data_IF_242678404248
#
_entry.id   IF_242678404248
#
_cell.length_a   1.000
_cell.length_b   1.000
_cell.length_c   1.000
_cell.angle_alpha   90.00
_cell.angle_beta   90.00
_cell.angle_gamma   90.00
#
_symmetry.space_group_name_H-M   'P 1'
#
loop_
_entity.id
_entity.type
_entity.pdbx_description
1 polymer ?
#
# COMPACT_ATOMS: atom_id res chain seq x y z
N UNK A 1 28.07 0.65 9.93
CA UNK A 1 28.14 -0.94 9.86
C UNK A 1 27.74 -1.74 8.96
N UNK A 2 28.20 -2.70 8.24
CA UNK A 2 27.52 -3.35 7.28
C UNK A 2 27.03 -4.65 7.95
N UNK A 3 25.50 -5.40 7.23
CA UNK A 3 25.07 -6.33 7.82
C UNK A 3 24.81 -6.58 6.36
N UNK A 4 24.53 -8.31 6.02
CA UNK A 4 24.10 -9.16 5.00
C UNK A 4 22.87 -9.88 5.53
N UNK A 5 21.73 -9.44 4.46
CA UNK A 5 20.67 -10.02 4.43
C UNK A 5 20.16 -10.92 3.41
N UNK A 6 19.96 -12.43 3.99
CA UNK A 6 20.28 -13.43 3.11
C UNK A 6 18.01 -13.25 2.89
N UNK A 7 17.72 -13.19 1.82
CA UNK A 7 16.06 -12.93 1.20
C UNK A 7 16.39 -14.06 -0.09
N UNK A 8 14.86 -15.27 -0.17
CA UNK A 8 14.77 -16.65 -1.01
C UNK A 8 16.46 -16.35 -1.86
N UNK A 9 17.42 -17.14 -0.68
CA UNK A 9 18.81 -17.31 -0.86
C UNK A 9 19.54 -16.63 -1.68
N UNK A 10 19.09 -15.26 -2.06
CA UNK A 10 20.01 -13.96 -2.57
C UNK A 10 20.53 -13.23 -1.30
N UNK A 11 21.52 -12.79 -1.77
CA UNK A 11 22.85 -11.95 -0.28
C UNK A 11 22.30 -10.43 -0.79
N UNK A 12 21.75 -9.60 0.15
CA UNK A 12 21.71 -8.35 0.18
C UNK A 12 22.82 -7.92 1.52
N UNK A 13 23.33 -6.95 1.19
CA UNK A 13 24.57 -5.94 1.84
C UNK A 13 24.09 -4.90 1.99
N UNK A 14 24.20 -4.14 3.15
CA UNK A 14 23.40 -3.24 3.67
C UNK A 14 24.36 -2.67 4.58
N UNK A 15 23.86 -1.12 4.38
CA UNK A 15 24.70 0.05 5.54
C UNK A 15 23.25 -0.54 6.33
N UNK A 16 23.97 -0.35 7.40
CA UNK A 16 23.08 0.18 9.03
C UNK A 16 23.77 0.86 9.53
N UNK A 17 22.90 1.80 10.17
CA UNK A 17 23.27 2.98 11.38
C UNK A 17 23.13 2.35 12.51
N UNK A 18 24.26 2.71 13.67
CA UNK A 18 24.29 2.22 15.32
C UNK A 18 23.14 2.33 15.64
N UNK A 19 22.63 1.86 15.88
CA UNK A 19 21.75 1.63 17.98
C UNK A 19 20.30 1.31 16.76
N UNK A 20 20.26 0.96 15.30
CA UNK A 20 18.53 0.85 15.28
C UNK A 20 18.52 -1.05 15.23
N UNK A 21 17.18 -0.91 14.93
CA UNK A 21 17.05 -2.22 14.89
C UNK A 21 17.17 -3.09 13.17
N UNK A 22 17.02 -4.24 13.22
CA UNK A 22 17.28 -4.75 12.25
C UNK A 22 15.74 -4.63 11.39
N UNK A 23 14.47 -4.58 11.81
CA UNK A 23 12.98 -3.71 11.31
C UNK A 23 13.78 -2.48 10.44
N UNK A 24 14.00 -1.77 11.46
CA UNK A 24 14.29 -0.30 11.14
C UNK A 24 15.46 0.10 9.78
N UNK A 25 15.88 -1.03 9.55
CA UNK A 25 17.39 -0.99 8.60
C UNK A 25 17.01 -1.58 7.63
N UNK A 26 16.17 -2.39 7.38
CA UNK A 26 15.09 -3.27 6.16
C UNK A 26 14.42 -2.34 5.69
N UNK A 27 13.63 -1.48 6.37
CA UNK A 27 12.53 -0.62 5.66
C UNK A 27 13.11 0.51 5.04
N UNK A 28 14.33 0.85 5.95
CA UNK A 28 15.26 2.39 5.12
C UNK A 28 16.07 1.90 3.73
N UNK A 29 15.87 0.50 3.58
CA UNK A 29 16.58 0.10 2.54
C UNK A 29 15.72 -0.17 1.46
N UNK A 30 14.26 -0.07 1.58
CA UNK A 30 12.80 -0.64 0.78
C UNK A 30 12.79 -1.95 0.98
N UNK A 31 13.25 -3.11 1.89
CA UNK A 31 13.42 -4.37 2.10
C UNK A 31 11.78 -4.74 2.96
N UNK A 32 10.52 -5.09 2.67
CA UNK A 32 9.24 -4.54 2.88
C UNK A 32 8.80 -6.03 3.64
N UNK A 33 9.65 -7.37 3.18
CA UNK A 33 9.70 -8.41 3.48
C UNK A 33 8.72 -9.05 4.88
N UNK A 34 9.21 -8.27 5.61
CA UNK A 34 8.79 -8.41 7.03
C UNK A 34 7.71 -8.11 7.68
N UNK A 35 6.95 -8.90 8.30
CA UNK A 35 5.58 -8.19 8.75
C UNK A 35 5.37 -7.89 10.16
N UNK A 36 4.85 -6.56 10.53
CA UNK A 36 4.99 -6.19 11.77
C UNK A 36 3.91 -5.35 12.14
N UNK A 37 2.77 -6.27 12.42
CA UNK A 37 1.51 -5.59 13.02
C UNK A 37 1.17 -4.82 14.09
N UNK A 38 2.31 -4.62 15.19
CA UNK A 38 2.14 -3.97 16.21
C UNK A 38 2.71 -2.58 15.74
N UNK A 39 3.33 -2.72 14.45
CA UNK A 39 3.92 -1.33 14.08
C UNK A 39 5.91 -1.38 15.05
N UNK A 40 6.47 -2.49 15.16
CA UNK A 40 7.33 -2.53 15.80
C UNK A 40 7.75 -2.56 16.83
N UNK A 41 6.66 -2.70 17.74
CA UNK A 41 6.53 -2.82 19.77
C UNK A 41 6.91 -3.62 20.15
N UNK A 42 7.16 -5.18 19.36
CA UNK A 42 7.98 -6.40 20.53
C UNK A 42 6.48 -7.73 20.99
N UNK A 43 5.49 -6.75 20.27
CA UNK A 43 4.32 -7.72 20.66
C UNK A 43 3.08 -8.48 20.11
N UNK A 44 3.63 -8.35 19.03
CA UNK A 44 2.69 -9.70 17.91
C UNK A 44 3.68 -10.93 17.89
N UNK A 45 5.10 -10.77 17.57
CA UNK A 45 5.90 -12.08 17.86
C UNK A 45 6.20 -12.30 16.04
N UNK A 46 5.15 -11.58 14.81
CA UNK A 46 5.70 -11.44 13.77
C UNK A 46 6.67 -11.07 12.62
N UNK A 47 7.79 -10.25 13.32
CA UNK A 47 8.72 -10.06 12.51
C UNK A 47 9.90 -10.89 12.93
N UNK A 48 9.69 -12.28 13.00
CA UNK A 48 10.80 -13.35 13.03
C UNK A 48 11.72 -13.09 12.39
N UNK A 49 13.43 -13.03 12.63
CA UNK A 49 14.50 -13.54 11.51
C UNK A 49 15.47 -14.11 11.85
N UNK A 50 16.12 -15.08 11.28
CA UNK A 50 16.73 -15.69 11.55
C UNK A 50 18.61 -15.45 12.23
N UNK A 51 19.14 -15.09 13.29
CA UNK A 51 20.78 -14.27 13.26
C UNK A 51 21.37 -15.31 13.23
N UNK A 52 22.77 -14.93 12.75
CA UNK A 52 23.59 -16.04 12.64
C UNK A 52 24.33 -15.96 13.88
N UNK A 53 24.52 -16.86 14.64
CA UNK A 53 25.07 -17.11 16.28
C UNK A 53 24.17 -16.77 17.48
N UNK A 54 22.55 -16.25 17.21
CA UNK A 54 21.77 -15.31 18.01
C UNK A 54 20.64 -16.06 17.88
N UNK A 55 20.53 -17.16 16.56
CA UNK A 55 18.84 -17.77 16.67
C UNK A 55 18.12 -16.50 16.06
N UNK A 56 17.01 -17.53 16.32
CA UNK A 56 15.25 -16.71 16.31
C UNK A 56 15.46 -15.26 16.98
N UNK A 57 15.29 -14.30 16.38
CA UNK A 57 15.06 -12.90 16.78
C UNK A 57 14.13 -12.07 16.75
N UNK A 58 13.36 -10.84 17.27
CA UNK A 58 12.30 -10.26 16.86
C UNK A 58 13.20 -9.00 16.06
N UNK A 59 12.87 -8.72 14.89
CA UNK A 59 13.76 -8.31 14.14
C UNK A 59 13.43 -6.49 14.39
N UNK A 60 11.77 -6.49 15.02
CA UNK A 60 11.92 -4.78 15.70
C UNK A 60 12.72 -4.81 17.23
N UNK A 61 12.90 -5.62 17.81
CA UNK A 61 13.56 -5.66 19.30
C UNK A 61 15.17 -5.65 19.08
N UNK A 62 15.83 -6.38 17.66
CA UNK A 62 17.28 -6.93 17.50
C UNK A 62 17.91 -5.29 17.34
N UNK A 63 18.88 -4.62 17.71
CA UNK A 63 19.68 -3.62 17.10
C UNK A 63 20.72 -4.51 16.28
N UNK A 64 21.11 -4.16 15.29
CA UNK A 64 22.07 -4.62 14.01
C UNK A 64 23.51 -4.20 14.71
N UNK A 65 24.42 -5.23 14.47
CA UNK A 65 26.17 -5.06 14.76
C UNK A 65 26.76 -5.16 13.63
N UNK A 66 27.82 -4.61 13.82
CA UNK A 66 28.74 -4.89 12.39
C UNK A 66 28.83 -6.43 11.58
N UNK A 67 28.84 -6.77 10.93
CA UNK A 67 28.90 -7.90 10.51
C UNK A 67 27.95 -8.85 10.69
N UNK A 68 26.38 -8.17 11.19
CA UNK A 68 25.36 -9.23 11.51
C UNK A 68 24.83 -9.74 10.31
N UNK A 69 24.96 -11.32 10.04
CA UNK A 69 24.34 -11.83 9.18
C UNK A 69 22.55 -12.22 9.53
N UNK A 70 21.63 -12.68 8.57
CA UNK A 70 20.48 -12.18 9.03
C UNK A 70 19.66 -13.12 7.70
N UNK A 71 19.25 -14.01 8.69
CA UNK A 71 17.96 -14.89 7.26
C UNK A 71 16.57 -14.43 7.57
N UNK A 72 15.79 -14.42 6.23
CA UNK A 72 14.45 -13.84 6.23
C UNK A 72 13.78 -15.39 6.00
N UNK A 73 13.02 -16.09 7.12
CA UNK A 73 12.52 -17.06 6.72
C UNK A 73 11.66 -16.87 6.06
N UNK A 74 11.05 -18.22 5.11
CA UNK A 74 10.39 -18.64 4.12
C UNK A 74 9.06 -18.08 4.31
N UNK A 75 8.49 -18.35 5.70
CA UNK A 75 7.17 -18.21 6.74
C UNK A 75 6.43 -16.84 6.13
N UNK A 76 8.12 -15.83 6.00
CA UNK A 76 7.60 -14.69 6.24
C UNK A 76 7.28 -14.31 4.67
N UNK A 77 7.28 -14.73 3.36
CA UNK A 77 7.82 -14.84 2.33
C UNK A 77 6.44 -15.33 2.24
N UNK A 78 5.74 -16.55 2.68
CA UNK A 78 4.84 -17.01 2.44
C UNK A 78 3.37 -16.10 2.74
N UNK A 79 3.39 -15.52 3.79
CA UNK A 79 2.83 -14.38 4.65
C UNK A 79 2.13 -13.81 3.15
N UNK A 80 2.92 -13.08 2.40
CA UNK A 80 2.63 -12.09 1.80
C UNK A 80 1.98 -13.02 0.30
N UNK A 81 1.68 -14.12 0.02
CA UNK A 81 0.79 -15.04 -0.94
C UNK A 81 -0.53 -15.53 -0.51
N UNK A 82 -0.88 -14.56 0.17
CA UNK A 82 -2.27 -14.86 0.39
C UNK A 82 -3.45 -14.57 -0.54
N UNK A 83 -4.46 -15.51 -1.03
CA UNK A 83 -5.34 -15.74 -2.20
C UNK A 83 -6.04 -14.17 -1.98
N UNK A 84 -5.93 -13.12 -3.01
CA UNK A 84 -7.16 -12.39 -2.54
C UNK A 84 -7.96 -12.52 -4.02
N UNK A 85 -8.71 -12.48 -3.70
CA UNK A 85 -9.92 -12.24 -4.67
C UNK A 85 -9.65 -10.92 -6.14
N UNK A 86 -8.81 -11.55 -6.94
CA UNK A 86 -8.92 -10.70 -8.11
C UNK A 86 -10.09 -10.70 -9.04
N UNK A 87 -11.45 -11.39 -8.61
CA UNK A 87 -12.19 -11.27 -9.92
C UNK A 87 -13.75 -11.08 -9.27
N UNK A 88 -13.97 -9.40 -9.49
CA UNK A 88 -14.77 -9.04 -9.04
C UNK A 88 -15.84 -9.03 -10.43
N UNK A 89 -16.74 -9.42 -10.22
CA UNK A 89 -18.03 -9.76 -11.21
C UNK A 89 -18.08 -8.78 -12.66
N UNK A 90 -17.52 -7.52 -12.30
CA UNK A 90 -17.81 -6.45 -13.36
C UNK A 90 -16.67 -7.03 -13.89
N UNK A 91 -16.86 -6.84 -15.34
CA UNK A 91 -15.98 -6.67 -16.31
C UNK A 91 -15.78 -5.60 -17.69
N UNK A 92 -16.59 -4.85 -17.87
CA UNK A 92 -16.86 -3.46 -18.34
C UNK A 92 -17.67 -2.18 -17.57
N UNK A 93 -16.40 -0.98 -17.74
CA UNK A 93 -17.13 0.04 -16.93
C UNK A 93 -17.15 1.10 -18.02
N UNK A 94 -18.60 2.28 -17.60
CA UNK A 94 -18.66 3.77 -18.63
C UNK A 94 -17.24 3.55 -19.42
N UNK A 95 -17.62 3.88 -20.44
CA UNK A 95 -16.64 4.41 -21.31
C UNK A 95 -16.56 5.80 -20.56
N UNK A 96 -14.97 6.13 -20.93
CA UNK A 96 -15.06 8.05 -20.62
C UNK A 96 -14.43 8.55 -21.82
N UNK A 97 -14.64 9.12 -22.11
CA UNK A 97 -14.53 9.82 -23.80
C UNK A 97 -13.02 9.59 -24.15
N UNK A 98 -12.26 9.25 -23.35
CA UNK A 98 -10.54 9.00 -23.39
C UNK A 98 -10.09 8.17 -24.10
N UNK A 99 -8.54 8.44 -24.94
CA UNK A 99 -8.17 7.87 -25.71
C UNK A 99 -6.93 6.92 -24.39
N UNK A 100 -6.45 6.06 -24.71
CA UNK A 100 -5.49 4.99 -23.69
C UNK A 100 -6.45 4.06 -22.86
N UNK A 101 -5.28 3.89 -21.84
CA UNK A 101 -5.30 3.01 -20.59
C UNK A 101 -5.55 4.00 -19.38
N UNK A 102 -6.60 3.19 -18.66
CA UNK A 102 -7.21 4.07 -17.54
C UNK A 102 -7.19 3.19 -16.55
N UNK A 103 -6.66 3.54 -14.96
CA UNK A 103 -6.63 2.62 -13.66
C UNK A 103 -7.26 2.81 -12.71
N UNK A 104 -7.37 1.72 -12.00
CA UNK A 104 -8.46 2.02 -10.67
C UNK A 104 -7.65 1.40 -9.75
N UNK A 105 -7.29 1.38 -8.63
CA UNK A 105 -6.41 1.58 -7.46
C UNK A 105 -7.37 1.29 -6.29
N UNK A 106 -7.27 0.30 -5.80
CA UNK A 106 -8.12 0.22 -3.79
C UNK A 106 -6.65 0.30 -3.18
N UNK A 107 -6.16 1.19 -2.25
CA UNK A 107 -5.64 1.33 -1.29
C UNK A 107 -6.29 0.83 -0.24
N UNK A 108 -6.32 -0.43 0.18
CA UNK A 108 -6.66 -1.17 1.42
C UNK A 108 -5.60 -1.39 2.66
N UNK A 109 -5.90 -1.43 4.03
CA UNK A 109 -4.81 -1.49 4.85
C UNK A 109 -4.20 -2.43 4.62
N UNK A 110 -4.61 -3.85 4.45
CA UNK A 110 -4.01 -5.08 4.43
C UNK A 110 -3.62 -5.80 3.31
N UNK A 111 -4.70 -4.89 1.83
CA UNK A 111 -4.65 -5.36 0.68
C UNK A 111 -4.44 -4.17 -0.63
N UNK A 112 -3.78 -3.60 -1.80
CA UNK A 112 -3.58 -3.10 -2.63
C UNK A 112 -4.35 -3.63 -3.98
N UNK A 113 -5.10 -3.62 -4.45
CA UNK A 113 -5.97 -3.91 -5.94
C UNK A 113 -5.79 -3.09 -7.09
N UNK A 114 -5.31 -3.75 -8.13
CA UNK A 114 -5.15 -2.09 -9.01
C UNK A 114 -5.74 -3.27 -10.04
N UNK A 115 -6.67 -2.46 -11.06
CA UNK A 115 -7.27 -2.63 -12.38
C UNK A 115 -6.99 -1.72 -13.64
N UNK A 116 -6.73 -2.50 -14.45
CA UNK A 116 -6.18 -2.06 -15.81
C UNK A 116 -7.18 -1.80 -16.80
N UNK A 117 -7.43 -0.41 -17.32
CA UNK A 117 -9.43 -0.38 -18.06
C UNK A 117 -8.62 0.32 -19.30
N UNK A 118 -9.45 -0.14 -20.50
CA UNK A 118 -9.51 0.06 -21.72
C UNK A 118 -10.23 1.73 -21.58
N UNK A 119 -9.53 2.91 -21.99
CA UNK A 119 -10.27 4.25 -21.59
C UNK A 119 -11.32 4.43 -22.68
N UNK A 120 -10.85 3.74 -24.02
CA UNK A 120 -12.27 3.82 -25.22
C UNK A 120 -13.07 2.69 -24.64
N UNK A 121 -13.25 1.80 -24.54
CA UNK A 121 -14.27 0.84 -24.37
C UNK A 121 -15.05 0.53 -23.21
N UNK A 122 -14.11 0.84 -22.05
CA UNK A 122 -14.29 0.41 -21.02
C UNK A 122 -14.07 -1.09 -20.53
N UNK A 123 -13.23 -1.57 -20.95
CA UNK A 123 -13.47 -3.12 -20.79
C UNK A 123 -12.08 -3.20 -19.28
N UNK A 124 -12.23 -3.88 -18.79
CA UNK A 124 -11.56 -4.31 -17.69
C UNK A 124 -10.25 -5.57 -18.50
N UNK A 125 -9.15 -4.78 -18.62
CA UNK A 125 -8.38 -5.90 -19.56
C UNK A 125 -7.56 -6.37 -18.29
N UNK A 126 -6.75 -6.26 -17.66
CA UNK A 126 -6.27 -6.86 -16.30
C UNK A 126 -6.61 -6.76 -14.60
N UNK A 127 -6.05 -7.15 -14.22
CA UNK A 127 -6.37 -7.02 -12.56
C UNK A 127 -5.11 -7.78 -11.82
N UNK A 128 -4.31 -6.93 -10.94
CA UNK A 128 -3.00 -7.55 -10.01
C UNK A 128 -3.79 -7.18 -8.30
N UNK A 129 -3.25 -7.83 -7.94
CA UNK A 129 -3.78 -7.81 -5.95
C UNK A 129 -2.41 -8.07 -5.20
N UNK A 130 -1.87 -7.28 -4.64
CA UNK A 130 -1.21 -7.96 -3.56
C UNK A 130 -1.49 -6.88 -1.86
N UNK A 131 -0.62 -7.99 -1.26
CA UNK A 131 -0.37 -7.39 0.03
C UNK A 131 0.05 -6.21 0.37
N UNK A 132 -0.05 -4.67 1.34
CA UNK A 132 0.16 -3.44 1.39
C UNK A 132 1.69 -3.87 1.72
N UNK A 133 2.37 -2.89 1.29
CA UNK A 133 4.11 -2.95 1.63
C UNK A 133 4.04 -2.25 2.92
N UNK A 134 2.97 -1.30 3.16
CA UNK A 134 2.94 -0.38 4.65
C UNK A 134 2.68 -1.34 5.64
N UNK A 135 2.27 -2.71 5.60
CA UNK A 135 2.50 -3.77 6.63
C UNK A 135 3.80 -3.74 7.40
N UNK A 136 4.49 -3.61 6.91
CA UNK A 136 5.83 -3.47 8.04
C UNK A 136 5.92 -2.43 9.14
N UNK A 137 4.82 -1.35 8.78
CA UNK A 137 5.09 -0.02 9.75
C UNK A 137 3.43 -0.11 10.79
N UNK A 138 2.54 -1.51 10.60
CA UNK A 138 1.37 -1.95 11.17
C UNK A 138 0.24 -2.18 10.57
N UNK A 139 -0.55 -2.84 11.15
CA UNK A 139 -1.40 -4.06 10.47
C UNK A 139 -2.87 -3.07 10.39
N UNK A 140 -2.87 -1.72 10.88
CA UNK A 140 -4.12 -1.22 10.95
C UNK A 140 -3.69 0.38 10.65
N UNK A 141 -4.57 1.36 10.64
CA UNK A 141 -4.69 2.54 10.51
C UNK A 141 -4.50 3.44 11.32
N UNK A 142 -4.63 2.75 13.04
CA UNK A 142 -3.64 3.86 14.17
C UNK A 142 -2.57 3.34 13.94
N UNK A 143 -2.02 2.22 13.93
CA UNK A 143 -0.50 1.74 13.45
C UNK A 143 0.30 2.66 12.82
N UNK A 144 -0.30 2.88 11.80
CA UNK A 144 0.23 3.77 10.38
C UNK A 144 0.11 5.11 10.73
N UNK A 145 -0.64 5.59 11.67
CA UNK A 145 -0.59 7.47 12.19
C UNK A 145 0.37 7.31 12.71
N UNK A 146 0.72 6.70 14.30
CA UNK A 146 1.82 6.37 14.98
C UNK A 146 3.02 6.37 14.22
N UNK A 147 3.37 5.55 13.49
CA UNK A 147 4.27 5.54 12.45
C UNK A 147 4.84 6.95 11.81
N UNK A 148 3.66 7.60 11.10
CA UNK A 148 3.54 9.17 10.34
C UNK A 148 3.92 9.92 11.65
N UNK A 149 3.33 9.73 12.71
CA UNK A 149 3.70 10.55 14.19
C UNK A 149 5.08 10.91 14.19
N UNK A 150 5.93 9.53 14.16
CA UNK A 150 7.02 9.03 14.90
C UNK A 150 7.91 9.52 13.17
N UNK A 151 7.33 10.18 12.69
CA UNK A 151 8.70 10.69 11.58
C UNK A 151 8.99 10.43 10.04
N UNK A 152 7.79 8.88 9.97
CA UNK A 152 7.95 8.03 8.92
C UNK A 152 6.96 7.98 7.93
N UNK A 153 6.93 9.86 7.93
CA UNK A 153 5.37 9.88 6.91
C UNK A 153 5.67 9.58 4.88
N UNK A 154 7.38 10.28 4.92
CA UNK A 154 7.56 10.00 3.06
C UNK A 154 7.85 8.83 2.96
N UNK A 155 8.60 7.74 3.84
CA UNK A 155 9.15 6.24 3.78
C UNK A 155 7.56 5.23 3.62
N UNK A 156 6.21 6.06 4.43
CA UNK A 156 5.22 5.25 3.49
C UNK A 156 4.31 5.48 2.85
N UNK A 157 4.84 7.30 2.14
CA UNK A 157 4.33 7.89 0.75
C UNK A 157 4.75 7.01 0.08
N UNK A 158 6.60 7.09 0.02
CA UNK A 158 7.53 6.74 -0.79
C UNK A 158 6.74 5.05 -0.98
N UNK A 159 6.32 3.66 -0.89
CA UNK A 159 6.63 2.76 -0.31
C UNK A 159 5.15 2.57 -1.33
N UNK A 160 3.83 2.97 -0.59
CA UNK A 160 2.44 2.88 -1.67
C UNK A 160 2.91 3.60 -2.76
N UNK A 161 3.54 4.67 -3.18
CA UNK A 161 3.71 4.77 -4.60
C UNK A 161 4.61 3.93 -5.54
N UNK A 162 5.69 3.58 -4.52
CA UNK A 162 6.33 2.59 -5.38
C UNK A 162 5.49 1.22 -5.57
N UNK A 163 4.62 1.06 -4.63
CA UNK A 163 3.87 -0.46 -4.78
C UNK A 163 2.90 -0.13 -5.91
N UNK A 164 2.02 0.67 -5.96
CA UNK A 164 1.29 1.15 -6.80
C UNK A 164 1.82 1.14 -8.51
N UNK A 165 3.23 1.98 -9.25
CA UNK A 165 3.75 2.01 -9.99
C UNK A 165 4.18 0.22 -10.03
N UNK A 166 4.99 -0.07 -9.23
CA UNK A 166 5.00 -1.29 -9.71
C UNK A 166 3.71 -2.38 -10.34
N UNK A 167 2.34 -2.15 -9.74
CA UNK A 167 1.39 -3.26 -9.95
C UNK A 167 1.05 -2.38 -11.43
N UNK A 168 1.29 -0.99 -11.35
CA UNK A 168 0.68 -0.57 -12.73
C UNK A 168 1.55 -1.31 -13.93
N UNK A 169 2.50 -1.19 -14.03
CA UNK A 169 3.91 -1.97 -15.04
C UNK A 169 3.56 -3.29 -15.36
N UNK A 170 2.87 -4.31 -13.80
CA UNK A 170 2.78 -5.52 -13.99
C UNK A 170 1.36 -5.67 -14.97
N UNK A 171 0.47 -4.91 -14.78
CA UNK A 171 -0.29 -4.81 -15.70
C UNK A 171 -0.45 -4.83 -17.08
N UNK A 172 0.52 -3.73 -17.21
CA UNK A 172 0.66 -3.56 -18.90
C UNK A 172 1.51 -4.20 -19.37
N UNK A 173 2.69 -4.80 -18.73
CA UNK A 173 3.07 -6.03 -19.13
C UNK A 173 2.20 -7.17 -19.51
N UNK A 174 1.14 -7.51 -18.37
CA UNK A 174 0.43 -8.91 -18.76
C UNK A 174 -0.80 -8.54 -19.71
N UNK A 175 -0.94 -7.42 -20.11
CA UNK A 175 -1.83 -6.73 -21.34
C UNK A 175 -0.77 -6.73 -22.48
N UNK A 176 -0.05 -6.56 -22.66
CA UNK A 176 1.45 -5.74 -23.86
C UNK A 176 0.78 -4.24 -23.89
N UNK A 177 0.45 -3.73 -23.24
CA UNK A 177 -0.31 -2.29 -23.61
C UNK A 177 1.60 -1.46 -22.71
N UNK A 178 1.78 -0.52 -22.89
CA UNK A 178 3.07 0.29 -22.85
C UNK A 178 2.27 1.12 -22.67
N UNK A 179 2.02 1.90 -23.39
CA UNK A 179 1.00 3.18 -23.02
C UNK A 179 1.30 3.85 -22.29
N UNK A 180 1.86 5.25 -21.52
CA UNK A 180 1.39 5.88 -20.56
C UNK A 180 -0.34 5.93 -19.74
N UNK A 181 -0.49 5.78 -19.08
CA UNK A 181 -1.65 5.39 -18.08
C UNK A 181 -2.56 6.73 -18.33
N UNK A 182 -3.55 7.28 -18.83
CA UNK A 182 -4.15 8.39 -18.92
C UNK A 182 -4.45 9.06 -17.63
N UNK A 183 -5.24 8.32 -16.52
CA UNK A 183 -6.04 8.48 -15.60
C UNK A 183 -5.70 7.83 -14.78
N UNK A 184 -5.48 7.78 -13.31
CA UNK A 184 -5.53 6.63 -12.36
C UNK A 184 -6.65 7.13 -11.22
N UNK A 185 -7.76 6.31 -10.97
CA UNK A 185 -8.90 6.49 -9.66
C UNK A 185 -8.58 5.54 -8.61
N UNK A 186 -7.98 6.51 -7.18
CA UNK A 186 -7.23 5.77 -6.05
C UNK A 186 -8.55 5.99 -5.59
N UNK A 187 -8.85 4.73 -4.67
CA UNK A 187 -9.54 4.68 -3.61
C UNK A 187 -8.94 4.24 -2.50
N UNK A 188 -9.49 4.12 -1.19
CA UNK A 188 -9.21 3.74 0.15
C UNK A 188 -9.46 4.55 1.25
N UNK A 189 -9.33 3.95 2.57
CA UNK A 189 -10.29 4.94 3.65
C UNK A 189 -9.25 5.80 4.01
N UNK A 190 -9.98 7.26 4.50
CA UNK A 190 -8.68 8.40 4.41
C UNK A 190 -7.69 8.44 5.12
N UNK A 191 -6.96 7.57 5.78
CA UNK A 191 -5.93 7.75 6.58
C UNK A 191 -4.83 7.21 5.31
N UNK A 192 -5.21 6.14 4.65
CA UNK A 192 -4.60 5.25 3.44
C UNK A 192 -4.70 6.48 2.19
N UNK A 193 -5.37 7.35 1.82
CA UNK A 193 -5.12 8.52 1.11
C UNK A 193 -4.27 9.53 1.21
N UNK A 194 -4.49 9.88 2.64
CA UNK A 194 -3.22 11.07 3.68
C UNK A 194 -1.87 10.40 3.27
N UNK A 195 -1.85 9.46 3.62
CA UNK A 195 -0.41 8.26 3.53
C UNK A 195 0.00 8.50 1.98
N UNK A 196 -0.71 7.78 1.19
CA UNK A 196 -0.57 8.10 -0.37
C UNK A 196 -0.30 9.58 -1.28
N UNK A 197 -0.99 10.49 -0.38
CA UNK A 197 -0.69 11.64 -1.23
C UNK A 197 0.46 12.66 -0.01
N UNK A 198 0.82 11.88 0.93
CA UNK A 198 2.50 12.51 1.98
C UNK A 198 1.41 13.70 2.57
N UNK A 199 0.08 13.69 3.10
CA UNK A 199 -0.33 14.45 3.97
C UNK A 199 -0.49 13.28 5.48
N UNK A 200 -0.01 14.73 6.30
CA UNK A 200 -0.05 14.12 7.89
C UNK A 200 -1.29 13.39 8.44
N UNK A 201 -1.75 11.85 8.40
CA UNK A 201 -2.91 11.59 9.31
C UNK A 201 -2.97 11.61 10.76
N UNK A 202 -2.23 12.55 11.58
CA UNK A 202 -1.88 12.64 13.00
C UNK A 202 -3.33 13.19 13.30
N UNK A 203 -3.76 14.39 12.75
CA UNK A 203 -5.50 14.87 13.31
C UNK A 203 -6.15 13.71 13.43
N UNK A 204 -6.15 12.46 12.54
CA UNK A 204 -7.19 11.60 12.09
C UNK A 204 -7.00 10.74 13.22
N UNK A 205 -6.13 10.34 13.99
CA UNK A 205 -5.56 9.47 15.00
C UNK A 205 -6.23 10.03 16.50
N UNK A 206 -6.39 11.64 16.64
CA UNK A 206 -7.15 12.25 17.98
C UNK A 206 -8.03 12.69 17.64
N UNK A 207 -9.21 13.07 19.25
CA UNK A 207 -10.31 14.07 18.54
C UNK A 207 -9.89 15.34 18.44
N UNK A 208 -10.51 16.03 17.55
CA UNK A 208 -11.71 14.93 16.66
C UNK A 208 -11.76 14.72 15.79
N UNK A 209 -11.23 13.79 15.24
CA UNK A 209 -10.72 12.73 14.25
C UNK A 209 -10.58 13.66 13.11
N UNK A 210 -10.36 15.01 12.76
CA UNK A 210 -10.72 15.95 11.74
C UNK A 210 -9.63 15.39 10.40
N UNK A 211 -9.55 15.30 9.32
CA UNK A 211 -8.72 14.63 8.45
C UNK A 211 -8.26 16.34 8.17
N UNK A 212 -6.72 16.50 7.47
CA UNK A 212 -6.37 17.99 6.65
C UNK A 212 -6.95 17.78 5.47
N UNK A 213 -7.37 16.73 4.64
CA UNK A 213 -7.94 16.87 3.36
C UNK A 213 -9.23 16.05 3.11
N UNK A 214 -9.83 16.64 2.24
CA UNK A 214 -11.14 15.21 1.95
C UNK A 214 -10.93 14.92 0.41
N UNK A 215 -10.11 15.30 -0.50
CA UNK A 215 -10.08 15.05 -1.11
C UNK A 215 -11.13 14.77 -2.45
N UNK A 216 -11.49 14.51 -3.27
CA UNK A 216 -12.21 14.43 -4.43
C UNK A 216 -11.62 15.38 -5.38
N UNK A 217 -10.29 15.17 -5.80
CA UNK A 217 -9.83 16.35 -6.91
C UNK A 217 -8.64 15.31 -7.41
N UNK A 218 -8.63 16.22 -8.99
CA UNK A 218 -7.40 15.24 -9.66
C UNK A 218 -6.13 16.23 -9.23
N UNK A 219 -4.58 15.32 -9.32
CA UNK A 219 -3.75 15.57 -9.49
C UNK A 219 -2.96 15.25 -10.55
N UNK A 220 -1.53 15.90 -10.84
CA UNK A 220 -0.75 15.29 -11.68
C UNK A 220 -0.05 14.09 -11.14
N UNK A 221 -0.02 13.23 -11.88
CA UNK A 221 0.92 12.10 -11.46
C UNK A 221 2.48 12.55 -11.27
N UNK A 222 3.39 13.56 -11.43
CA UNK A 222 4.30 14.32 -11.29
C UNK A 222 4.43 14.82 -9.77
N UNK A 223 3.02 15.20 -9.03
CA UNK A 223 2.79 15.58 -8.52
C UNK A 223 2.82 14.94 -6.75
N UNK A 224 2.30 13.76 -7.36
CA UNK A 224 2.47 12.57 -6.10
C UNK A 224 3.45 11.15 -6.67
N UNK A 225 4.25 11.46 -7.64
CA UNK A 225 5.26 10.82 -7.68
C UNK A 225 5.23 9.47 -8.52
N UNK A 226 3.97 9.39 -9.11
CA UNK A 226 3.53 8.12 -10.51
C UNK A 226 3.54 8.74 -11.73
N UNK A 227 5.03 9.32 -11.83
CA UNK A 227 5.39 9.45 -12.88
C UNK A 227 4.45 8.79 -14.54
N UNK A 228 4.36 7.26 -14.52
CA UNK A 228 3.69 6.36 -15.67
C UNK A 228 2.20 6.68 -15.88
N UNK A 229 1.80 7.74 -14.56
CA UNK A 229 0.41 8.48 -14.96
C UNK A 229 0.23 9.98 -15.43
N UNK A 230 -0.43 9.95 -15.90
CA UNK A 230 -0.59 11.56 -16.32
C UNK A 230 -1.51 12.11 -15.61
N UNK A 231 -2.72 11.75 -15.04
CA UNK A 231 -3.48 12.08 -13.62
C UNK A 231 -4.22 11.16 -12.51
N UNK A 232 -4.00 11.87 -11.73
CA UNK A 232 -4.67 10.94 -10.26
C UNK A 232 -5.85 11.42 -9.67
N UNK A 233 -6.49 10.76 -9.97
CA UNK A 233 -7.96 11.44 -9.20
C UNK A 233 -8.35 10.81 -7.81
N UNK A 234 -8.34 10.86 -6.76
CA UNK A 234 -7.87 10.50 -5.23
C UNK A 234 -9.73 10.73 -5.10
N UNK A 235 -10.78 9.88 -4.23
CA UNK A 235 -12.30 9.52 -4.54
C UNK A 235 -12.27 10.44 -3.17
N UNK A 236 -13.37 11.35 -2.97
CA UNK A 236 -13.74 11.64 -1.50
C UNK A 236 -13.91 10.96 -0.42
N UNK A 237 -13.36 11.89 1.04
CA UNK A 237 -13.77 11.26 2.43
C UNK A 237 -14.54 11.83 2.72
N UNK A 238 -15.77 11.77 3.21
CA UNK A 238 -16.76 12.27 4.05
C UNK A 238 -15.83 12.50 5.79
N UNK A 239 -15.57 11.77 6.61
CA UNK A 239 -14.99 12.00 7.99
C UNK A 239 -13.58 11.38 8.00
N UNK A 240 -12.58 11.17 9.17
CA UNK A 240 -11.83 10.60 9.43
C UNK A 240 -11.66 9.22 9.09
N UNK A 241 -12.81 8.38 9.57
CA UNK A 241 -13.01 6.85 9.70
C UNK A 241 -14.43 6.72 8.26
N UNK A 242 -14.43 7.47 7.66
CA UNK A 242 -15.36 7.48 5.84
C UNK A 242 -14.62 7.77 5.11
N UNK A 243 -13.70 6.99 4.38
CA UNK A 243 -12.83 7.42 3.39
C UNK A 243 -13.53 7.22 1.41
N UNK A 244 -12.62 7.32 1.27
CA UNK A 244 -12.83 7.13 -0.43
C UNK A 244 -13.84 5.79 -0.80
N UNK A 245 -13.50 5.21 -0.05
CA UNK A 245 -13.45 3.46 0.00
C UNK A 245 -15.36 3.24 0.08
N UNK A 246 -15.49 3.84 1.40
CA UNK A 246 -16.99 4.10 1.45
C UNK A 246 -17.91 4.41 0.31
N UNK A 247 -17.30 5.96 0.18
CA UNK A 247 -17.81 7.01 -0.86
C UNK A 247 -18.39 6.04 -2.24
N UNK A 248 -16.92 5.63 -2.83
CA UNK A 248 -16.92 4.53 -4.22
C UNK A 248 -17.71 3.18 -4.22
N UNK A 249 -18.12 2.64 -2.66
CA UNK A 249 -19.19 1.77 -3.29
C UNK A 249 -20.49 2.51 -3.14
N UNK A 250 -21.09 3.61 -2.07
CA UNK A 250 -22.25 3.86 -2.25
C UNK A 250 -22.42 4.47 -3.50
N UNK A 251 -21.39 5.28 -4.52
CA UNK A 251 -21.95 5.71 -5.62
C UNK A 251 -22.06 4.34 -6.54
N UNK A 252 -21.09 3.55 -6.51
CA UNK A 252 -21.51 2.20 -7.27
C UNK A 252 -22.87 1.30 -7.09
N UNK A 253 -23.40 1.87 -5.75
CA UNK A 253 -24.76 1.19 -5.44
C UNK A 253 -25.94 1.98 -5.99
N UNK A 254 -25.76 3.25 -5.82
CA UNK A 254 -26.68 4.21 -6.56
C UNK A 254 -26.43 4.24 -8.15
N UNK A 255 -25.70 3.92 -8.41
CA UNK A 255 -25.59 3.71 -10.61
C UNK A 255 -26.80 2.61 -10.65
N UNK A 256 -27.16 1.84 -9.65
CA UNK A 256 -27.59 0.57 -9.66
C UNK A 256 -29.01 0.66 -9.41
N UNK A 257 -29.46 1.79 -8.87
CA UNK A 257 -30.43 1.73 -8.83
C UNK A 257 -31.69 1.26 -7.91
N UNK A 258 -30.76 0.65 -6.24
CA UNK A 258 -31.19 -0.39 -5.84
C UNK A 258 -32.47 0.26 -5.15
N UNK A 259 -33.95 -0.94 -5.76
CA UNK A 259 -34.91 -0.54 -4.88
C UNK A 259 -34.78 -0.90 -2.90
N UNK A 260 -33.97 -1.22 -2.72
CA UNK A 260 -34.28 -2.27 -1.04
C UNK A 260 -32.73 -1.67 -0.17
N UNK A 261 -32.94 -1.31 0.47
CA UNK A 261 -31.58 -0.99 1.93
C UNK A 261 -30.75 -1.94 1.35
N UNK A 262 -29.29 -1.59 1.13
CA UNK A 262 -27.91 -1.67 0.84
C UNK A 262 -27.36 -2.18 1.60
N UNK A 263 -26.36 -3.10 2.38
CA UNK A 263 -25.71 -3.10 3.34
C UNK A 263 -23.92 -3.46 2.60
N UNK A 264 -23.38 -2.07 2.99
CA UNK A 264 -21.73 -2.50 2.54
C UNK A 264 -20.86 -2.93 3.75
N UNK A 265 -20.69 -3.94 3.65
CA UNK A 265 -19.32 -4.78 4.38
C UNK A 265 -18.08 -4.55 3.91
N UNK A 266 -17.18 -4.07 5.01
CA UNK A 266 -15.38 -3.65 5.00
C UNK A 266 -15.39 -4.58 6.25
N UNK A 267 -14.29 -5.21 5.36
CA UNK A 267 -13.59 -5.99 6.56
C UNK A 267 -11.62 -5.97 6.16
#
# INVERSE_FOLDING_TARGET
MQIEVIIEKKLHKLNAEEGKTILETLQEHGIHVLTAPCGGRGRCGKCTVEVEHMGEVLACMTKVTDGMRITIPKVQLRAQKSKIAENGTVTHYPADDGEGLDAACDIGTTTVVCHLIDGKTGEKLATVSEPSAQRSFGADVLSRIQAAEAGKLEILKEQIIFQIAQMLRTLQKKTGRGEQIHRLAVVGNTVMCHLFAGISPVSIGVTPFMPQEFFGKEYTGEQLGLTDCRSVYIAPAVAGFVGGDITSDLLAVMQKKPKEKVLSLIH
#
